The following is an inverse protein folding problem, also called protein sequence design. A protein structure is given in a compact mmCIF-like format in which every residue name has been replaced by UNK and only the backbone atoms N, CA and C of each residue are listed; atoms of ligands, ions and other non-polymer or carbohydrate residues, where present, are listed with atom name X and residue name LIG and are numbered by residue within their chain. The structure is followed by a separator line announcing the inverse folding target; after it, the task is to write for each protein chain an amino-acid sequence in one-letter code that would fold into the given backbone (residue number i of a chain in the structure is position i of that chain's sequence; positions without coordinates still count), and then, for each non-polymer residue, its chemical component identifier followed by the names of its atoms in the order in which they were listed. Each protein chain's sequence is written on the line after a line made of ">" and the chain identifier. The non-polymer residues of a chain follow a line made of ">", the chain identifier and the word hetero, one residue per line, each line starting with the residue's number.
data_IF_852841938973
#
_entry.id   IF_852841938973
#
_cell.length_a   1.000
_cell.length_b   1.000
_cell.length_c   1.000
_cell.angle_alpha   90.00
_cell.angle_beta   90.00
_cell.angle_gamma   90.00
#
_symmetry.space_group_name_H-M   'P 1'
#
loop_
_entity.id
_entity.type
_entity.pdbx_description
1 polymer ?
#
# COMPACT_ATOMS: atom_id res chain seq x y z
N UNK A 1 26.78 18.53 -10.48
CA UNK A 1 26.15 18.70 -9.69
C UNK A 1 25.81 17.78 -8.78
N UNK A 2 25.50 18.21 -7.40
CA UNK A 2 25.64 17.42 -6.60
C UNK A 2 23.97 17.43 -5.89
N UNK A 3 23.47 15.91 -5.82
CA UNK A 3 21.71 15.56 -5.14
C UNK A 3 22.25 14.64 -4.42
N UNK A 4 21.69 15.15 -3.24
CA UNK A 4 21.71 14.39 -1.76
C UNK A 4 20.58 13.89 -1.31
N UNK A 5 19.64 12.70 -1.17
CA UNK A 5 18.93 12.36 -1.13
C UNK A 5 18.42 12.30 0.32
N UNK A 6 17.13 13.28 1.14
CA UNK A 6 17.33 12.53 3.03
C UNK A 6 16.25 11.88 3.12
N UNK A 7 15.40 11.56 2.60
CA UNK A 7 14.36 10.96 3.09
C UNK A 7 13.24 10.75 1.68
N UNK A 8 12.13 9.49 1.79
CA UNK A 8 11.52 9.26 1.07
C UNK A 8 10.29 8.33 2.13
N UNK A 9 8.84 9.08 1.28
CA UNK A 9 7.98 8.72 2.09
C UNK A 9 6.75 8.35 1.15
N UNK A 10 5.72 7.64 1.02
CA UNK A 10 4.74 7.14 0.95
C UNK A 10 3.65 8.00 1.58
N UNK A 11 3.34 9.12 1.53
CA UNK A 11 1.88 9.92 2.33
C UNK A 11 0.52 9.91 1.64
N UNK A 12 -0.51 10.04 2.37
CA UNK A 12 -1.65 10.09 1.45
C UNK A 12 -1.99 11.37 1.59
N UNK A 13 -2.34 12.03 0.71
CA UNK A 13 -2.62 13.90 0.44
C UNK A 13 -3.70 14.01 1.43
N UNK A 14 -3.23 15.01 2.55
CA UNK A 14 -4.38 15.80 3.05
C UNK A 14 -5.24 16.55 2.88
N UNK A 15 -4.51 17.27 1.49
CA UNK A 15 -5.04 18.68 0.45
C UNK A 15 -4.44 17.96 -1.03
N UNK A 16 -4.77 18.99 -1.72
CA UNK A 16 -4.56 18.77 -3.13
C UNK A 16 -3.03 19.38 -3.49
N UNK A 17 -2.09 18.28 -4.36
CA UNK A 17 -0.91 18.97 -4.22
C UNK A 17 -0.84 18.67 -6.10
N UNK A 18 0.31 19.55 -6.87
CA UNK A 18 0.89 18.83 -8.09
C UNK A 18 1.77 18.39 -7.89
N UNK A 19 1.66 17.05 -9.41
CA UNK A 19 3.01 16.39 -9.22
C UNK A 19 4.52 17.12 -9.64
N UNK A 20 5.69 17.13 -8.92
CA UNK A 20 6.71 17.86 -9.65
C UNK A 20 7.03 17.22 -10.97
N UNK A 21 6.83 15.86 -11.14
CA UNK A 21 6.77 15.37 -12.73
C UNK A 21 6.11 16.20 -13.73
N UNK A 22 4.99 15.64 -13.85
CA UNK A 22 3.99 16.12 -15.02
C UNK A 22 2.86 17.30 -14.55
N UNK A 23 3.15 17.86 -13.21
CA UNK A 23 2.09 19.20 -13.09
C UNK A 23 0.55 18.60 -12.78
N UNK A 24 0.34 17.85 -12.97
CA UNK A 24 -0.96 17.29 -12.75
C UNK A 24 -1.30 17.50 -11.19
N UNK A 25 -2.65 17.47 -10.63
CA UNK A 25 -3.27 17.28 -9.06
C UNK A 25 -2.91 15.62 -8.96
N UNK A 26 -2.51 16.08 -7.62
CA UNK A 26 -2.86 14.96 -6.69
C UNK A 26 -3.97 14.81 -5.67
N UNK A 27 -5.05 14.43 -5.97
CA UNK A 27 -6.28 14.83 -5.11
C UNK A 27 -5.82 14.11 -3.39
N UNK A 28 -6.65 14.92 -2.67
CA UNK A 28 -6.53 15.03 -1.50
C UNK A 28 -7.35 13.59 -1.25
N UNK A 29 -6.73 12.85 -0.48
CA UNK A 29 -6.89 11.55 0.26
C UNK A 29 -5.94 10.09 -0.75
N UNK A 30 -5.66 10.73 -2.34
CA UNK A 30 -4.68 9.90 -2.69
C UNK A 30 -3.46 9.66 -2.17
N UNK A 31 -2.49 8.32 -2.33
CA UNK A 31 -1.41 8.13 -2.17
C UNK A 31 -0.56 9.12 -3.24
N UNK A 32 0.51 9.74 -2.84
CA UNK A 32 1.67 10.03 -3.61
C UNK A 32 3.26 9.35 -2.71
N UNK A 33 4.08 9.82 -3.18
CA UNK A 33 5.61 9.77 -3.45
C UNK A 33 6.05 10.93 -3.00
N UNK A 34 6.52 11.46 -2.06
CA UNK A 34 7.61 12.56 -1.64
C UNK A 34 8.79 12.18 -0.75
N UNK A 35 9.59 12.79 -2.06
CA UNK A 35 11.19 12.51 -1.89
C UNK A 35 11.88 14.37 -1.02
N UNK A 36 12.72 13.90 -0.43
CA UNK A 36 13.27 15.10 0.38
C UNK A 36 14.83 15.37 0.20
N UNK A 37 15.19 16.15 -0.64
CA UNK A 37 16.67 16.02 -0.92
C UNK A 37 17.51 17.55 -0.86
N UNK A 38 18.68 17.34 -0.76
CA UNK A 38 19.56 18.81 -1.31
C UNK A 38 20.02 18.62 -2.71
N UNK A 39 20.13 19.88 -3.38
CA UNK A 39 20.06 20.02 -4.37
C UNK A 39 21.00 21.15 -5.23
N UNK A 40 22.35 20.92 -5.17
CA UNK A 40 23.27 22.39 -5.43
C UNK A 40 23.51 22.92 -4.26
N UNK A 41 22.86 22.42 -3.14
CA UNK A 41 22.79 22.93 -1.71
C UNK A 41 21.39 23.62 -1.32
N UNK A 42 20.50 23.36 -2.54
CA UNK A 42 19.11 24.30 -2.14
C UNK A 42 18.31 22.98 -1.37
N UNK A 43 17.67 23.29 -0.24
CA UNK A 43 16.56 22.09 -0.39
C UNK A 43 15.40 21.88 -0.91
N UNK A 44 15.08 20.75 -1.35
CA UNK A 44 13.74 20.50 -2.50
C UNK A 44 13.20 19.60 -1.77
N UNK A 45 11.68 19.55 -2.04
CA UNK A 45 10.64 18.41 -2.00
C UNK A 45 9.90 17.82 -3.00
N UNK A 46 9.62 17.01 -3.66
CA UNK A 46 9.33 16.59 -4.97
C UNK A 46 8.11 15.74 -4.20
N UNK A 47 7.36 15.74 -5.43
CA UNK A 47 5.78 14.82 -4.83
C UNK A 47 5.64 14.53 -6.06
N UNK A 48 5.46 13.30 -6.16
CA UNK A 48 5.14 12.23 -7.13
C UNK A 48 3.77 11.45 -7.29
N UNK A 49 3.00 11.70 -8.41
CA UNK A 49 2.07 10.40 -8.44
C UNK A 49 3.05 8.73 -8.44
N UNK A 50 2.61 8.08 -7.73
CA UNK A 50 3.66 6.74 -7.95
C UNK A 50 3.77 6.47 -9.57
N UNK A 51 3.19 6.60 -10.92
CA UNK A 51 3.37 6.09 -12.17
C UNK A 51 4.98 7.21 -12.31
N UNK A 52 4.47 8.74 -11.89
CA UNK A 52 5.58 9.38 -12.20
C UNK A 52 7.02 9.44 -11.50
N UNK A 53 6.81 8.67 -10.28
CA UNK A 53 8.38 8.70 -9.19
C UNK A 53 8.53 7.47 -9.83
N UNK A 54 8.21 6.32 -10.74
CA UNK A 54 8.78 5.02 -10.62
C UNK A 54 9.36 5.71 -12.25
N UNK A 55 9.11 6.35 -13.27
CA UNK A 55 9.83 6.93 -14.69
C UNK A 55 10.54 7.59 -14.26
N UNK A 56 10.39 8.79 -13.12
CA UNK A 56 11.66 9.50 -12.68
C UNK A 56 12.88 9.01 -12.31
N UNK A 57 12.39 7.59 -11.93
CA UNK A 57 13.83 6.99 -10.97
C UNK A 57 14.46 5.97 -12.43
N UNK A 58 13.55 5.55 -13.18
CA UNK A 58 14.33 4.90 -14.03
C UNK A 58 14.77 6.06 -15.20
N UNK A 59 14.52 7.24 -15.63
CA UNK A 59 15.26 7.94 -16.34
C UNK A 59 16.46 8.21 -15.37
N UNK A 60 16.47 8.67 -14.21
CA UNK A 60 17.56 9.18 -13.35
C UNK A 60 18.39 7.55 -13.38
N UNK A 61 18.35 6.45 -13.26
CA UNK A 61 18.87 5.16 -13.61
C UNK A 61 19.76 5.15 -14.83
N UNK A 62 18.55 5.50 -16.59
CA UNK A 62 19.19 5.33 -17.48
C UNK A 62 20.68 6.89 -17.87
N UNK A 63 20.20 7.30 -17.12
CA UNK A 63 20.98 8.92 -17.08
C UNK A 63 20.51 9.55 -15.61
N UNK A 64 21.98 9.11 -15.26
CA UNK A 64 22.73 10.16 -13.65
C UNK A 64 22.69 11.55 -13.77
N UNK A 65 23.03 12.08 -15.15
CA UNK A 65 22.81 13.55 -15.21
C UNK A 65 21.85 14.04 -15.85
N UNK A 66 20.56 13.16 -16.08
CA UNK A 66 19.34 13.55 -16.28
C UNK A 66 18.74 14.49 -15.50
N UNK A 67 18.71 16.36 -15.99
CA UNK A 67 17.80 16.91 -15.10
C UNK A 67 15.87 17.18 -15.45
N UNK A 68 15.32 17.52 -14.99
CA UNK A 68 13.83 17.48 -15.42
C UNK A 68 13.67 19.12 -14.76
N UNK A 69 12.73 19.78 -15.26
CA UNK A 69 12.61 21.25 -15.00
C UNK A 69 10.74 20.81 -14.11
N UNK A 70 10.56 21.31 -13.06
CA UNK A 70 9.19 20.80 -12.37
C UNK A 70 8.05 21.21 -13.85
N UNK A 71 7.04 20.12 -13.73
CA UNK A 71 6.20 20.01 -14.83
C UNK A 71 6.25 20.21 -16.30
N UNK A 72 7.58 19.48 -16.73
CA UNK A 72 8.22 19.62 -18.11
C UNK A 72 7.61 18.39 -18.76
N UNK A 73 7.43 16.68 -18.64
CA UNK A 73 7.22 15.62 -18.79
C UNK A 73 6.22 15.50 -18.78
N UNK A 74 5.62 14.26 -19.28
CA UNK A 74 4.05 14.13 -19.69
C UNK A 74 3.94 12.90 -18.16
N UNK A 75 2.45 13.04 -17.93
CA UNK A 75 1.83 11.94 -16.77
C UNK A 75 2.15 10.98 -17.54
N UNK A 76 3.08 9.22 -17.16
CA UNK A 76 3.04 8.27 -18.07
C UNK A 76 1.72 7.55 -17.35
N UNK A 77 1.14 6.29 -18.27
CA UNK A 77 -0.21 5.58 -17.56
C UNK A 77 0.06 4.91 -16.70
N UNK A 78 -0.88 4.77 -15.47
CA UNK A 78 -0.28 4.07 -14.30
C UNK A 78 -0.48 2.65 -14.66
N UNK A 79 1.15 2.38 -14.08
CA UNK A 79 1.37 0.90 -14.94
C UNK A 79 0.31 0.00 -13.83
N UNK A 80 -0.70 -0.68 -14.40
CA UNK A 80 -1.29 -1.71 -12.79
C UNK A 80 -0.35 -2.58 -12.71
N UNK A 81 -0.35 -2.97 -11.27
CA UNK A 81 0.34 -3.91 -10.70
C UNK A 81 -0.13 -5.52 -11.75
N UNK A 82 0.75 -6.09 -12.06
CA UNK A 82 0.82 -7.46 -12.52
C UNK A 82 -0.18 -8.27 -11.46
N UNK A 83 0.46 -8.21 -10.39
CA UNK A 83 0.12 -9.64 -9.24
C UNK A 83 -0.56 -8.41 -7.88
N UNK A 84 -1.88 -8.87 -6.90
CA UNK A 84 -2.08 -8.65 -6.21
C UNK A 84 -1.61 -9.59 -4.93
N UNK A 85 -1.64 -9.41 -3.92
CA UNK A 85 -2.28 -9.96 -2.73
C UNK A 85 -3.71 -10.16 -1.85
N UNK A 86 -3.98 -10.83 -1.46
CA UNK A 86 -5.82 -10.78 -0.58
C UNK A 86 -5.35 -10.89 0.57
N UNK A 87 -5.92 -9.80 1.23
CA UNK A 87 -5.84 -9.73 2.39
C UNK A 87 -7.25 -10.02 3.44
N UNK A 88 -6.70 -10.41 4.46
CA UNK A 88 -8.17 -11.22 4.93
C UNK A 88 -8.57 -9.89 6.32
N UNK A 89 -9.73 -9.22 5.88
CA UNK A 89 -10.07 -7.78 6.93
C UNK A 89 -10.57 -8.59 8.00
N UNK A 90 -11.89 -9.71 8.02
CA UNK A 90 -12.46 -10.55 8.69
C UNK A 90 -11.68 -11.57 9.30
N UNK A 91 -10.65 -12.07 9.05
CA UNK A 91 -9.96 -12.83 9.90
C UNK A 91 -8.37 -12.25 11.05
N UNK A 92 -8.08 -10.54 10.55
CA UNK A 92 -7.47 -9.98 11.32
C UNK A 92 -7.71 -9.61 12.44
N UNK A 93 -7.66 -10.28 13.47
CA UNK A 93 -8.43 -9.48 14.62
C UNK A 93 -7.34 -8.57 15.49
N UNK A 94 -7.93 -8.32 16.39
CA UNK A 94 -7.35 -6.62 17.27
C UNK A 94 -5.93 -7.44 18.01
N UNK A 95 -6.11 -8.60 18.51
CA UNK A 95 -5.09 -9.22 18.99
C UNK A 95 -4.19 -9.63 18.35
N UNK A 96 -4.37 -9.44 16.93
CA UNK A 96 -3.09 -9.88 16.05
C UNK A 96 -2.53 -9.02 15.61
N UNK A 97 -1.41 -9.74 16.03
CA UNK A 97 0.11 -8.79 15.56
C UNK A 97 0.42 -8.33 14.24
N UNK A 98 -0.13 -9.17 13.39
CA UNK A 98 -0.13 -8.74 12.38
C UNK A 98 -1.08 -9.67 10.81
N UNK A 99 -1.31 -8.78 10.11
CA UNK A 99 -1.95 -9.11 9.27
C UNK A 99 -2.13 -10.32 8.49
N UNK A 100 -3.50 -10.64 8.17
CA UNK A 100 -3.67 -12.30 7.57
C UNK A 100 -4.12 -11.99 5.62
N UNK A 101 -2.88 -12.74 5.17
CA UNK A 101 -3.01 -12.66 3.77
C UNK A 101 -3.35 -14.03 3.94
N UNK A 102 -4.10 -14.14 1.72
CA UNK A 102 -4.24 -15.26 1.50
C UNK A 102 -2.74 -16.29 1.14
N UNK A 103 -3.16 -17.41 1.14
CA UNK A 103 -2.24 -18.53 0.82
C UNK A 103 -2.72 -18.29 -0.29
N UNK A 104 -1.46 -19.13 -1.64
CA UNK A 104 -1.98 -19.48 -3.24
C UNK A 104 -3.22 -20.75 -3.04
N UNK A 105 -3.81 -20.53 -4.57
CA UNK A 105 -5.01 -21.19 -4.55
C UNK A 105 -6.43 -21.12 -4.07
N UNK A 106 -6.68 -20.06 -3.31
CA UNK A 106 -7.54 -19.64 -2.17
C UNK A 106 -7.85 -20.51 -1.04
N UNK A 107 -6.49 -20.80 -0.37
CA UNK A 107 -6.29 -21.94 0.53
C UNK A 107 -5.48 -21.86 1.77
N UNK A 108 -6.39 -21.09 2.84
CA UNK A 108 -6.02 -20.87 4.02
C UNK A 108 -5.04 -19.66 4.07
N UNK A 109 -4.69 -19.19 5.01
CA UNK A 109 -3.90 -17.69 5.64
C UNK A 109 -3.40 -17.83 6.11
N UNK A 110 -2.18 -16.82 5.94
CA UNK A 110 -0.55 -16.76 6.30
C UNK A 110 -0.50 -15.20 6.43
N UNK A 111 0.43 -14.91 7.54
CA UNK A 111 0.83 -13.85 7.76
C UNK A 111 2.30 -13.08 7.35
N UNK A 112 3.11 -14.31 6.70
CA UNK A 112 4.19 -14.22 5.82
C UNK A 112 4.04 -13.83 4.39
N UNK A 113 5.08 -12.83 3.98
CA UNK A 113 5.18 -12.42 2.29
C UNK A 113 4.86 -13.53 1.70
N UNK A 114 5.71 -14.02 2.43
CA UNK A 114 6.66 -15.05 1.25
C UNK A 114 6.00 -16.37 0.62
N UNK A 115 5.02 -16.83 1.87
CA UNK A 115 4.07 -17.66 1.68
C UNK A 115 2.49 -17.40 1.01
N UNK A 116 2.83 -16.06 0.87
CA UNK A 116 0.95 -15.71 0.69
C UNK A 116 0.88 -15.52 -1.04
N UNK A 117 -0.39 -16.06 -1.71
CA UNK A 117 -0.54 -16.51 -2.76
C UNK A 117 -0.63 -15.16 -3.47
N UNK A 118 -0.25 -14.89 -4.76
CA UNK A 118 -0.27 -13.99 -6.06
C UNK A 118 -1.37 -14.26 -6.90
N UNK A 119 -2.13 -13.07 -6.65
CA UNK A 119 -3.75 -13.45 -7.55
C UNK A 119 -3.20 -12.24 -8.91
N UNK A 120 -3.49 -12.42 -10.41
CA UNK A 120 -3.74 -11.45 -11.39
C UNK A 120 -4.60 -10.79 -11.12
N UNK A 121 -5.00 -9.42 -11.97
CA UNK A 121 -5.89 -8.90 -11.74
C UNK A 121 -7.24 -9.30 -12.47
N UNK A 122 -7.01 -10.04 -13.32
CA UNK A 122 -8.28 -10.09 -14.38
C UNK A 122 -8.93 -11.47 -13.25
N UNK A 123 -7.88 -12.77 -12.24
CA UNK A 123 -8.61 -13.54 -11.78
C UNK A 123 -9.31 -12.40 -10.39
N UNK A 124 -9.41 -11.48 -10.21
CA UNK A 124 -9.58 -10.44 -9.13
C UNK A 124 -10.79 -9.93 -9.46
N UNK A 125 -10.75 -9.39 -10.72
CA UNK A 125 -12.06 -8.70 -11.13
C UNK A 125 -13.16 -9.25 -11.65
N UNK A 126 -12.67 -10.69 -11.94
CA UNK A 126 -13.93 -12.05 -12.73
C UNK A 126 -14.78 -11.91 -11.24
N UNK A 127 -13.79 -11.67 -9.86
CA UNK A 127 -14.94 -12.66 -8.85
C UNK A 127 -14.26 -11.26 -7.69
N UNK A 128 -14.50 -9.81 -7.93
CA UNK A 128 -14.68 -9.10 -6.65
C UNK A 128 -15.37 -9.07 -5.34
N UNK A 129 -16.21 -10.03 -5.61
CA UNK A 129 -17.02 -10.26 -4.86
C UNK A 129 -16.58 -11.55 -3.24
N UNK A 130 -15.26 -12.14 -4.34
CA UNK A 130 -14.98 -12.51 -3.40
C UNK A 130 -13.06 -12.37 -2.79
N UNK A 131 -12.65 -11.78 -3.68
CA UNK A 131 -11.37 -11.32 -3.32
C UNK A 131 -11.66 -9.56 -2.57
N UNK A 132 -12.29 -8.78 -3.38
CA UNK A 132 -12.27 -7.45 -3.02
C UNK A 132 -13.79 -6.96 -2.28
N UNK A 133 -14.34 -7.96 -1.54
CA UNK A 133 -15.72 -7.65 -1.14
C UNK A 133 -15.55 -6.68 -0.02
N UNK A 134 -14.24 -6.25 0.85
CA UNK A 134 -14.55 -5.09 1.58
C UNK A 134 -14.29 -5.57 2.85
N UNK A 135 -15.82 -6.14 2.75
CA UNK A 135 -16.26 -6.91 4.69
C UNK A 135 -15.36 -7.79 5.04
N UNK A 136 -15.07 -8.76 3.98
CA UNK A 136 -14.04 -9.94 4.50
C UNK A 136 -12.41 -9.88 4.19
N UNK A 137 -12.29 -9.18 2.56
CA UNK A 137 -11.23 -9.21 2.11
C UNK A 137 -11.08 -8.40 1.21
N UNK A 138 -10.19 -8.13 0.70
CA UNK A 138 -9.32 -6.47 -0.32
C UNK A 138 -8.35 -6.95 -1.00
N UNK A 139 -8.20 -6.53 -1.97
CA UNK A 139 -7.09 -6.91 -2.66
C UNK A 139 -5.95 -6.09 -3.20
N UNK A 140 -5.00 -5.90 -2.84
CA UNK A 140 -3.90 -4.67 -2.59
C UNK A 140 -2.68 -5.23 -3.13
N UNK A 141 -2.09 -4.58 -4.39
CA UNK A 141 -1.17 -4.61 -5.13
C UNK A 141 -0.12 -4.95 -4.65
N UNK A 142 1.14 -6.04 -5.05
CA UNK A 142 2.28 -7.04 -4.20
C UNK A 142 3.21 -5.59 -4.27
N UNK A 143 3.53 -4.85 -4.78
CA UNK A 143 4.75 -3.81 -4.66
C UNK A 143 4.47 -2.57 -3.34
N UNK A 144 2.82 -2.69 -3.34
CA UNK A 144 2.96 -1.99 -2.07
C UNK A 144 2.84 -2.62 -0.64
N UNK A 145 2.59 -4.21 -0.72
CA UNK A 145 3.02 -4.83 0.37
C UNK A 145 3.91 -5.18 1.14
N UNK A 146 4.80 -5.56 -0.19
CA UNK A 146 6.23 -5.81 0.03
C UNK A 146 7.25 -4.50 0.69
N UNK A 147 6.67 -3.44 0.19
CA UNK A 147 7.10 -1.90 1.19
C UNK A 147 7.02 -1.39 2.65
N UNK A 148 5.56 -2.78 2.82
CA UNK A 148 4.96 -2.30 4.03
C UNK A 148 5.62 -3.26 5.08
N UNK A 149 6.05 -4.46 4.48
CA UNK A 149 6.38 -5.81 5.08
C UNK A 149 7.72 -5.25 5.65
N UNK A 150 7.96 -6.19 7.21
CA UNK A 150 9.15 -6.20 8.61
C UNK A 150 9.49 -7.33 8.40
N UNK A 151 10.91 -7.25 8.46
CA UNK A 151 11.41 -9.00 8.78
C UNK A 151 10.56 -8.60 10.10
N UNK A 152 10.38 -9.93 11.00
CA UNK A 152 9.34 -9.99 11.80
C UNK A 152 10.21 -11.63 12.70
N UNK A 153 10.82 -11.73 13.86
CA UNK A 153 11.10 -12.33 14.54
C UNK A 153 10.07 -12.83 16.08
N UNK A 154 10.60 -13.77 16.52
CA UNK A 154 10.37 -15.35 15.97
C UNK A 154 9.84 -15.55 15.72
N UNK A 155 10.13 -17.00 14.47
CA UNK A 155 8.80 -17.95 14.24
C UNK A 155 7.81 -18.30 15.46
N UNK A 156 6.64 -17.30 15.04
CA UNK A 156 5.65 -18.41 15.65
C UNK A 156 5.30 -19.46 15.53
N UNK A 157 5.06 -20.49 16.13
CA UNK A 157 4.70 -21.94 15.67
C UNK A 157 3.51 -22.06 14.49
N UNK A 158 2.81 -20.87 14.12
CA UNK A 158 1.55 -21.45 13.14
C UNK A 158 2.24 -21.09 11.41
N UNK A 159 3.20 -20.35 11.33
CA UNK A 159 3.42 -20.29 9.49
C UNK A 159 5.22 -20.27 9.83
N UNK A 160 5.22 -20.95 10.80
CA UNK A 160 7.34 -21.27 10.13
C UNK A 160 8.30 -19.96 10.27
N UNK A 161 9.55 -20.26 10.32
CA UNK A 161 10.63 -19.67 10.65
C UNK A 161 9.97 -18.11 10.23
N UNK A 162 11.13 -17.05 10.50
CA UNK A 162 11.76 -15.53 10.56
C UNK A 162 11.31 -15.32 9.18
N UNK A 163 10.57 -14.21 8.87
CA UNK A 163 10.25 -13.59 7.46
C UNK A 163 9.16 -12.70 7.39
N UNK A 164 8.90 -11.64 6.43
CA UNK A 164 8.51 -10.38 5.98
C UNK A 164 7.02 -10.76 6.42
N UNK A 165 6.69 -9.98 7.16
CA UNK A 165 5.04 -9.88 7.69
C UNK A 165 4.81 -8.45 7.87
N UNK A 166 3.16 -8.45 7.88
CA UNK A 166 3.09 -6.54 7.90
C UNK A 166 2.25 -6.54 9.08
N UNK A 167 2.97 -5.60 9.90
CA UNK A 167 2.27 -4.96 11.23
C UNK A 167 0.72 -4.59 11.60
N UNK A 168 -0.49 -5.67 12.13
CA UNK A 168 -1.10 -5.51 12.16
C UNK A 168 -1.87 -3.68 13.08
N UNK A 169 -1.60 -2.51 11.85
CA UNK A 169 -1.45 -1.24 13.03
C UNK A 169 -2.76 0.22 12.16
N UNK A 170 -3.40 0.95 12.45
CA UNK A 170 -3.62 2.43 11.62
C UNK A 170 -3.18 2.33 10.56
N UNK A 171 -2.30 2.77 10.94
CA UNK A 171 -0.97 3.49 9.69
C UNK A 171 -0.85 2.55 8.69
N UNK A 172 -0.46 1.22 8.46
CA UNK A 172 -0.63 0.22 7.84
C UNK A 172 -1.92 0.07 7.15
N UNK A 173 -2.88 -0.02 7.84
CA UNK A 173 -4.38 -0.21 6.88
C UNK A 173 -5.05 0.93 6.28
N UNK A 174 -4.59 2.28 6.85
CA UNK A 174 -4.63 3.19 6.07
C UNK A 174 -3.92 3.24 4.40
N UNK A 175 -3.17 2.67 4.26
CA UNK A 175 -1.82 2.89 3.16
C UNK A 175 -2.63 1.72 1.96
N UNK A 176 -3.13 0.34 2.93
CA UNK A 176 -3.40 -0.98 2.24
C UNK A 176 -4.86 -0.29 1.66
N UNK A 177 -5.80 0.01 2.39
CA UNK A 177 -6.91 0.86 2.00
C UNK A 177 -6.86 2.00 0.97
N UNK A 178 -6.47 2.95 0.85
CA UNK A 178 -5.82 3.74 0.05
C UNK A 178 -5.13 2.80 -1.12
N UNK A 179 -4.72 2.15 -1.34
CA UNK A 179 -4.40 0.95 -2.86
C UNK A 179 -5.17 -0.27 -2.57
N UNK A 180 -6.53 -0.21 -2.51
CA UNK A 180 -7.49 -1.45 -3.46
C UNK A 180 -7.32 -0.99 -4.73
N UNK A 181 -7.49 -2.44 -5.29
CA UNK A 181 -7.95 -2.33 -6.37
C UNK A 181 -8.64 -1.84 -7.00
N UNK A 182 -10.03 -1.77 -6.43
CA UNK A 182 -10.88 -1.33 -7.22
C UNK A 182 -12.19 -0.95 -5.96
N UNK A 183 -13.21 0.11 -5.67
CA UNK A 183 -13.77 -0.01 -4.58
C UNK A 183 -14.98 -0.98 -4.53
N UNK A 184 -14.53 -1.35 -3.42
CA UNK A 184 -14.88 -2.07 -2.63
C UNK A 184 -16.81 -2.10 -2.54
N UNK A 185 -17.50 -3.45 -2.23
CA UNK A 185 -18.62 -3.46 -2.30
C UNK A 185 -19.46 -3.04 -0.93
N UNK A 186 -18.70 -3.46 0.31
CA UNK A 186 -18.93 -3.06 1.41
C UNK A 186 -17.62 -2.31 2.30
N UNK A 187 -18.19 -1.22 2.82
CA UNK A 187 -17.19 -0.35 3.66
C UNK A 187 -16.10 -1.59 4.42
N UNK A 188 -15.00 -1.51 4.11
CA UNK A 188 -13.87 -2.10 5.40
C UNK A 188 -13.70 -1.66 6.40
N UNK A 189 -13.80 -2.70 7.46
CA UNK A 189 -13.98 -2.44 9.01
C UNK A 189 -12.46 -2.94 9.74
N UNK A 190 -11.37 -2.43 9.09
CA UNK A 190 -10.14 -3.47 9.71
C UNK A 190 -9.91 -3.64 11.27
N UNK A 191 -10.03 -4.92 11.65
CA UNK A 191 -9.75 -5.01 13.36
C UNK A 191 -8.14 -4.46 13.82
N UNK A 192 -7.78 -3.27 14.19
CA UNK A 192 -6.58 -3.60 14.88
C UNK A 192 -6.33 -2.53 16.25
N UNK A 193 -5.16 -2.67 16.90
CA UNK A 193 -5.10 -2.31 18.39
C UNK A 193 -5.71 -0.65 18.57
N UNK A 194 -6.62 -0.36 19.79
CA UNK A 194 -7.51 0.99 19.66
C UNK A 194 -8.27 1.12 18.63
N UNK A 195 -8.45 0.41 17.13
CA UNK A 195 -9.77 0.52 16.40
C UNK A 195 -10.73 0.75 17.35
N UNK A 196 -11.79 1.39 16.62
CA UNK A 196 -13.39 1.84 16.93
C UNK A 196 -13.75 -0.01 17.25
N UNK A 197 -14.56 -0.35 18.21
CA UNK A 197 -15.64 -1.26 17.67
C UNK A 197 -16.44 -1.51 16.87
N UNK A 198 -16.57 -2.48 15.94
CA UNK A 198 -17.37 -2.62 15.30
C UNK A 198 -18.78 -2.66 15.42
N UNK A 199 -19.83 -2.24 14.68
CA UNK A 199 -20.96 -2.88 14.82
C UNK A 199 -21.59 -4.18 15.38
N UNK A 200 -21.08 -4.53 15.11
CA UNK A 200 -21.54 -6.58 15.68
C UNK A 200 -20.63 -6.21 17.17
N UNK A 201 -19.53 -5.54 17.48
CA UNK A 201 -18.92 -6.05 18.57
C UNK A 201 -19.39 -5.07 19.47
N UNK A 202 -20.27 -3.69 19.38
CA UNK A 202 -20.86 -3.25 19.66
C UNK A 202 -22.45 -3.79 20.38
N UNK A 203 -23.31 -4.52 19.18
CA UNK A 203 -24.73 -5.53 19.49
C UNK A 203 -24.11 -6.72 20.56
N UNK A 204 -23.33 -7.15 20.49
CA UNK A 204 -22.45 -8.45 21.04
C UNK A 204 -22.20 -7.89 22.63
N UNK A 205 -21.93 -6.73 23.05
CA UNK A 205 -21.06 -5.96 23.92
C UNK A 205 -22.25 -5.25 25.12
N UNK A 206 -23.49 -5.20 24.43
CA UNK A 206 -24.81 -4.59 24.28
C UNK A 206 -24.89 -2.98 24.61
N UNK A 207 -23.80 -2.47 23.93
CA UNK A 207 -23.87 -1.16 23.71
C UNK A 207 -25.02 -0.81 22.18
N UNK A 208 -25.99 -0.44 22.36
CA UNK A 208 -26.66 0.42 21.66
C UNK A 208 -26.57 1.57 21.12
#
# INVERSE_FOLDING_TARGET
>A
MSYTQLSDSTPIARKNHHCSWCGERIESGSMYMRTAGINDGDFQVGKFHPECDAAATDEFRRDPGFEYLPYDNERPERVEPRDYYVISVHHTRREDRYILLWRPDNKGYTYRASTAGRYSAETIRAHLGYYNCGCSNIAVPTGILDALTVMTTPADQFDGADGPAILNTRAKWRILLANVIEPTKYKPEPMFNRAPLTDWERRELGYT
#
